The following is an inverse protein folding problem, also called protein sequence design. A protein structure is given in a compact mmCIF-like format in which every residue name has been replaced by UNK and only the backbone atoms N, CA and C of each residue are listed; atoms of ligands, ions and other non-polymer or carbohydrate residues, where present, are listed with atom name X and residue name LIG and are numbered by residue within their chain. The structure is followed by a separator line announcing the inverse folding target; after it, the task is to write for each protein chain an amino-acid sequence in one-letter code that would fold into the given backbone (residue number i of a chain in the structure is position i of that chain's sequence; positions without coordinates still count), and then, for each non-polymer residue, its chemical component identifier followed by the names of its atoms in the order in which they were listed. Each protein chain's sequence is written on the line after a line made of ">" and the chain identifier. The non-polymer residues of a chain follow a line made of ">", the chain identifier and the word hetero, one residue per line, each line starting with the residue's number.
data_IF_869297322479
#
_entry.id   IF_869297322479
#
_cell.length_a   1.000
_cell.length_b   1.000
_cell.length_c   1.000
_cell.angle_alpha   90.00
_cell.angle_beta   90.00
_cell.angle_gamma   90.00
#
_symmetry.space_group_name_H-M   'P 1'
#
loop_
_entity.id
_entity.type
_entity.pdbx_description
1 polymer ?
#
# COMPACT_ATOMS: atom_id res chain seq x y z
N UNK A 1 -16.94 5.79 2.91
CA UNK A 1 -16.57 4.25 3.71
C UNK A 1 -15.07 3.80 2.79
N UNK A 2 -14.53 5.45 2.07
CA UNK A 2 -13.10 5.41 1.19
C UNK A 2 -11.85 6.14 2.72
N UNK A 3 -12.87 6.80 3.45
CA UNK A 3 -11.89 7.02 4.57
C UNK A 3 -11.05 6.36 5.31
N UNK A 4 -12.56 5.37 5.92
CA UNK A 4 -11.48 4.46 6.60
C UNK A 4 -10.37 3.69 6.03
N UNK A 5 -10.57 3.28 5.23
CA UNK A 5 -9.29 2.15 4.56
C UNK A 5 -8.12 3.17 4.58
N UNK A 6 -8.35 4.47 4.13
CA UNK A 6 -7.49 5.11 3.77
C UNK A 6 -6.28 5.88 5.40
N UNK A 7 -7.42 6.02 5.98
CA UNK A 7 -6.50 6.03 7.59
C UNK A 7 -6.04 4.48 8.06
N UNK A 8 -6.65 3.49 8.16
CA UNK A 8 -5.90 2.10 8.07
C UNK A 8 -4.54 2.61 7.16
N UNK A 9 -4.41 3.05 5.97
CA UNK A 9 -2.78 3.21 5.25
C UNK A 9 -1.90 3.61 5.67
N UNK A 10 -2.73 5.29 6.22
CA UNK A 10 -1.70 6.38 7.26
C UNK A 10 -1.15 5.45 8.76
N UNK A 11 -2.22 4.35 9.30
CA UNK A 11 -1.75 3.94 10.58
C UNK A 11 -0.83 2.60 10.32
N UNK A 12 -0.61 2.21 9.32
CA UNK A 12 0.38 1.08 8.88
C UNK A 12 1.11 1.64 8.48
N UNK A 13 1.34 2.58 7.40
CA UNK A 13 2.67 3.70 7.30
C UNK A 13 3.57 4.53 8.54
N UNK A 14 2.75 4.53 9.49
CA UNK A 14 3.36 4.80 10.96
C UNK A 14 4.19 3.77 11.54
N UNK A 15 3.57 2.46 11.02
CA UNK A 15 4.10 1.60 11.71
C UNK A 15 5.31 0.65 11.95
N UNK A 16 5.54 1.44 10.33
CA UNK A 16 6.61 1.14 9.46
C UNK A 16 8.07 1.72 9.70
N UNK A 17 7.74 3.15 10.88
CA UNK A 17 8.49 3.39 11.49
C UNK A 17 9.75 2.17 11.99
N UNK A 18 8.72 1.95 12.67
CA UNK A 18 9.20 0.81 13.80
C UNK A 18 9.41 -0.92 13.60
N UNK A 19 8.79 -1.33 12.43
CA UNK A 19 8.62 -2.51 12.11
C UNK A 19 8.58 -2.38 10.59
N UNK A 20 9.23 -3.73 9.65
CA UNK A 20 8.58 -4.17 8.85
C UNK A 20 7.74 -5.11 8.32
N UNK A 21 6.95 -4.53 6.98
CA UNK A 21 5.73 -5.07 6.84
C UNK A 21 5.35 -5.51 5.53
N UNK A 22 4.81 -6.26 5.33
CA UNK A 22 4.51 -6.76 3.95
C UNK A 22 3.91 -5.91 3.15
N UNK A 23 3.02 -5.90 2.29
CA UNK A 23 2.56 -5.05 1.02
C UNK A 23 1.41 -5.78 1.26
N UNK A 24 0.75 -6.83 1.78
CA UNK A 24 -0.36 -7.43 1.83
C UNK A 24 -1.04 -7.05 3.33
N UNK A 25 -0.15 -6.73 4.48
CA UNK A 25 -0.52 -5.74 5.39
C UNK A 25 -1.04 -4.30 5.60
N UNK A 26 -1.09 -3.48 4.29
CA UNK A 26 -1.73 -3.25 4.02
C UNK A 26 -3.29 -3.03 3.39
N UNK A 27 -3.69 -4.07 3.11
CA UNK A 27 -4.76 -4.95 2.35
C UNK A 27 -5.31 -6.13 3.55
N UNK A 28 -5.99 -4.74 4.32
CA UNK A 28 -6.84 -5.79 5.74
C UNK A 28 -8.35 -6.95 4.93
N UNK A 29 -8.07 -7.75 4.57
CA UNK A 29 -9.24 -8.23 3.95
C UNK A 29 -10.16 -8.42 5.00
N UNK A 30 -11.19 -8.17 5.06
CA UNK A 30 -12.50 -9.75 5.83
C UNK A 30 -12.91 -10.25 5.09
N UNK A 31 -13.20 -11.50 5.66
CA UNK A 31 -13.89 -12.81 5.17
C UNK A 31 -14.91 -12.21 4.47
N UNK A 32 -15.93 -10.85 5.04
CA UNK A 32 -17.51 -11.04 4.70
C UNK A 32 -17.37 -9.47 4.16
N UNK A 33 -16.38 -9.04 3.39
CA UNK A 33 -16.13 -7.80 2.08
C UNK A 33 -17.13 -8.48 0.91
N UNK A 34 -17.99 -7.96 0.06
CA UNK A 34 -18.20 -8.11 -1.15
C UNK A 34 -17.21 -7.27 -2.17
N UNK A 35 -16.84 -8.07 -3.11
CA UNK A 35 -15.85 -8.13 -4.15
C UNK A 35 -15.88 -6.40 -4.53
N UNK A 36 -16.72 -5.97 -4.74
CA UNK A 36 -16.54 -4.42 -4.89
C UNK A 36 -15.65 -4.13 -3.91
N UNK A 37 -15.80 -3.93 -2.46
CA UNK A 37 -15.09 -3.19 -1.78
C UNK A 37 -13.89 -3.76 -1.28
N UNK A 38 -13.59 -4.83 -1.80
CA UNK A 38 -12.28 -5.70 -2.16
C UNK A 38 -11.62 -4.97 -3.16
N UNK A 39 -12.00 -5.10 -4.36
CA UNK A 39 -11.73 -4.11 -5.41
C UNK A 39 -11.15 -2.67 -5.40
N UNK A 40 -12.29 -1.97 -4.80
CA UNK A 40 -11.75 -0.68 -4.06
C UNK A 40 -10.92 -0.27 -2.83
N UNK A 41 -10.50 -1.46 -2.28
CA UNK A 41 -9.40 -1.53 -0.70
C UNK A 41 -8.35 -1.86 -1.51
N UNK A 42 -8.09 -2.66 -2.67
CA UNK A 42 -7.24 -2.66 -3.15
C UNK A 42 -6.61 -1.67 -4.12
N UNK A 43 -7.15 -0.67 -4.50
CA UNK A 43 -6.95 0.10 -5.25
C UNK A 43 -6.16 1.27 -4.42
N UNK A 44 -6.77 1.19 -3.00
CA UNK A 44 -6.53 2.29 -2.39
C UNK A 44 -5.18 1.92 -1.62
N UNK A 45 -4.91 0.92 -1.58
CA UNK A 45 -3.39 -0.02 -1.03
C UNK A 45 -2.16 -0.01 -2.22
N UNK A 46 -2.81 0.03 -3.17
CA UNK A 46 -1.88 -0.01 -4.50
C UNK A 46 -1.16 1.46 -4.56
N UNK A 47 -2.30 2.46 -4.60
CA UNK A 47 -1.93 3.84 -4.60
C UNK A 47 -1.14 4.36 -3.55
N UNK A 48 -1.28 4.20 -2.47
CA UNK A 48 -0.77 4.85 -1.02
C UNK A 48 0.45 4.07 -1.07
N UNK A 49 0.64 3.05 -1.18
CA UNK A 49 2.19 2.40 -0.84
C UNK A 49 3.32 2.60 -2.27
N UNK A 50 2.15 2.71 -3.07
CA UNK A 50 3.60 3.34 -4.26
C UNK A 50 4.01 4.37 -4.36
N UNK A 51 2.92 5.32 -3.61
CA UNK A 51 3.56 6.91 -3.53
C UNK A 51 4.23 6.81 -2.44
N UNK A 52 3.94 6.40 -1.38
CA UNK A 52 5.35 6.14 -0.29
C UNK A 52 6.13 5.55 -0.81
N UNK A 53 6.66 4.36 -1.43
CA UNK A 53 7.91 4.05 -1.84
C UNK A 53 8.22 5.59 -2.91
N UNK A 54 7.65 5.61 -3.71
CA UNK A 54 8.43 6.95 -4.41
C UNK A 54 8.45 8.02 -3.69
N UNK A 55 7.93 8.64 -3.09
CA UNK A 55 8.36 9.53 -2.12
C UNK A 55 9.25 9.71 -0.88
N UNK A 56 9.68 8.40 -0.96
CA UNK A 56 10.97 7.88 -0.52
C UNK A 56 11.03 8.15 1.41
N UNK A 57 9.15 7.70 1.91
CA UNK A 57 8.94 7.56 3.16
C UNK A 57 8.81 5.75 3.48
N UNK A 58 8.71 4.86 2.28
CA UNK A 58 8.92 3.39 2.48
C UNK A 58 10.20 2.78 1.81
N UNK A 59 11.26 1.74 2.23
CA UNK A 59 12.05 1.15 1.18
C UNK A 59 11.60 -0.05 1.12
N UNK A 60 11.44 -0.62 -0.17
CA UNK A 60 11.44 -1.98 -0.27
C UNK A 60 12.61 -2.18 0.12
N UNK A 61 12.48 -3.61 0.66
CA UNK A 61 13.74 -4.45 1.38
C UNK A 61 14.32 -5.65 0.24
N UNK A 62 13.55 -6.14 -0.30
CA UNK A 62 13.32 -7.32 -1.12
C UNK A 62 13.78 -6.56 -3.26
N UNK A 63 14.90 -6.95 -3.48
CA UNK A 63 14.70 -7.31 -5.31
C UNK A 63 14.77 -8.37 -5.38
N UNK A 64 13.59 -8.51 -5.86
CA UNK A 64 12.90 -9.89 -6.36
C UNK A 64 13.32 -9.82 -7.69
N UNK A 65 14.90 -10.90 -7.98
CA UNK A 65 15.14 -11.78 -8.70
C UNK A 65 14.40 -12.60 -9.72
N UNK A 66 13.44 -11.67 -10.66
CA UNK A 66 12.65 -12.78 -11.10
C UNK A 66 13.44 -13.49 -12.40
N UNK A 67 13.63 -14.72 -12.42
CA UNK A 67 14.32 -16.05 -13.38
C UNK A 67 14.51 -15.29 -14.57
N UNK A 68 13.74 -14.58 -14.86
CA UNK A 68 13.96 -13.90 -16.18
C UNK A 68 15.19 -12.87 -16.37
N UNK A 69 15.25 -12.53 -15.33
CA UNK A 69 16.79 -11.13 -15.17
C UNK A 69 16.83 -10.19 -15.24
N UNK A 70 15.34 -9.49 -15.70
CA UNK A 70 14.84 -8.16 -15.59
C UNK A 70 14.42 -7.75 -14.58
N UNK A 71 15.26 -6.46 -13.75
CA UNK A 71 14.60 -5.58 -12.93
C UNK A 71 13.49 -5.08 -13.50
N UNK A 72 12.14 -5.55 -13.25
CA UNK A 72 11.01 -5.03 -13.20
C UNK A 72 11.01 -3.81 -12.55
N UNK A 73 10.56 -2.93 -13.39
CA UNK A 73 10.35 -1.40 -12.43
C UNK A 73 9.24 -1.72 -11.16
N UNK A 74 9.47 -0.68 -10.40
CA UNK A 74 8.17 -1.23 -9.56
C UNK A 74 6.79 -0.34 -9.97
N UNK A 75 6.93 0.16 -10.72
CA UNK A 75 5.69 0.96 -11.79
C UNK A 75 4.90 -0.82 -12.62
N UNK A 76 5.79 -1.53 -12.94
CA UNK A 76 5.83 -2.76 -13.18
C UNK A 76 5.25 -4.15 -12.58
N UNK A 77 5.92 -3.61 -11.08
CA UNK A 77 5.51 -5.13 -9.93
C UNK A 77 3.76 -4.72 -9.76
N UNK A 78 3.48 -2.81 -9.76
CA UNK A 78 2.38 -2.70 -9.31
C UNK A 78 1.09 -2.68 -10.03
N UNK A 79 1.53 -2.59 -11.44
CA UNK A 79 1.14 -2.87 -12.41
C UNK A 79 0.40 -4.40 -12.92
N UNK A 80 1.23 -5.37 -12.13
CA UNK A 80 0.99 -6.94 -12.05
C UNK A 80 -0.21 -7.12 -10.85
N UNK A 81 -0.11 -6.40 -9.82
CA UNK A 81 -0.84 -6.77 -9.01
C UNK A 81 -2.12 -6.02 -9.29
N UNK A 82 -2.14 -4.83 -9.80
CA UNK A 82 -3.10 -4.37 -10.44
C UNK A 82 -4.48 -5.01 -11.28
N UNK A 83 -3.56 -5.72 -12.19
CA UNK A 83 -4.33 -6.94 -13.23
C UNK A 83 -4.37 -8.57 -13.02
N UNK A 84 -4.23 -8.58 -11.51
CA UNK A 84 -4.12 -9.59 -11.10
C UNK A 84 -5.86 -10.03 -10.34
N UNK A 85 -6.17 -11.31 -10.53
CA UNK A 85 -7.65 -11.54 -10.03
C UNK A 85 -7.55 -11.22 -8.22
N UNK A 86 -8.58 -10.70 -8.26
CA UNK A 86 -8.99 -10.38 -6.69
C UNK A 86 -8.27 -11.61 -5.28
N UNK A 87 -8.96 -12.49 -5.84
CA UNK A 87 -9.13 -14.53 -5.37
C UNK A 87 -7.63 -14.72 -4.86
N UNK A 88 -6.65 -14.57 -5.95
CA UNK A 88 -5.47 -14.57 -5.73
C UNK A 88 -4.99 -14.13 -3.80
N UNK A 89 -5.50 -12.89 -3.81
CA UNK A 89 -5.12 -11.79 -2.29
C UNK A 89 -5.84 -12.60 -1.30
N UNK A 90 -6.92 -13.66 -1.83
CA UNK A 90 -8.07 -14.03 -0.45
C UNK A 90 -7.40 -15.19 0.06
N UNK A 91 -6.58 -16.39 -0.86
CA UNK A 91 -6.23 -17.27 -0.23
C UNK A 91 -4.89 -17.59 0.66
N UNK A 92 -4.83 -18.22 1.76
CA UNK A 92 -3.87 -19.07 2.37
C UNK A 92 -3.14 -19.74 0.78
N UNK A 93 -3.70 -20.02 -0.18
CA UNK A 93 -3.69 -21.49 -0.86
C UNK A 93 -2.35 -21.00 -1.89
N UNK A 94 -1.49 -21.30 -1.18
CA UNK A 94 -0.09 -21.37 -2.39
C UNK A 94 -0.06 -21.67 -3.63
N UNK A 95 -0.33 -20.77 -4.35
CA UNK A 95 -0.39 -20.54 -5.80
C UNK A 95 0.66 -19.57 -6.74
N UNK A 96 1.88 -20.67 -7.08
CA UNK A 96 3.00 -20.20 -7.77
C UNK A 96 3.36 -19.79 -8.84
N UNK A 97 2.33 -18.51 -8.36
CA UNK A 97 2.40 -17.61 -9.20
C UNK A 97 3.25 -16.00 -9.00
N UNK A 98 3.75 -14.93 -10.14
CA UNK A 98 4.42 -14.26 -9.94
C UNK A 98 3.63 -13.17 -8.56
N UNK A 99 2.45 -12.85 -8.98
CA UNK A 99 1.05 -11.72 -8.27
C UNK A 99 1.62 -12.41 -7.17
N UNK A 100 1.44 -13.14 -6.33
CA UNK A 100 1.34 -13.96 -5.01
C UNK A 100 2.88 -13.95 -4.40
N UNK A 101 3.86 -14.18 -5.55
CA UNK A 101 5.38 -14.13 -4.64
C UNK A 101 5.19 -12.54 -4.24
N UNK A 102 5.13 -11.40 -5.11
CA UNK A 102 5.60 -10.27 -5.27
C UNK A 102 4.88 -9.36 -3.84
N UNK A 103 3.45 -9.77 -3.75
CA UNK A 103 2.64 -9.73 -2.55
C UNK A 103 2.79 -9.82 -1.25
N UNK A 104 3.26 -11.35 -1.35
CA UNK A 104 3.65 -12.10 0.28
C UNK A 104 5.43 -11.73 0.32
N UNK A 105 5.88 -11.92 -0.74
CA UNK A 105 7.08 -11.31 0.17
C UNK A 105 7.99 -9.88 -0.43
N UNK A 106 7.18 -8.91 -0.43
CA UNK A 106 7.10 -7.62 -0.64
C UNK A 106 7.71 -6.93 0.39
N UNK A 107 8.45 -7.16 0.91
CA UNK A 107 8.78 -6.01 2.39
C UNK A 107 9.13 -4.90 2.65
N UNK A 108 8.20 -3.96 3.61
CA UNK A 108 8.19 -2.65 3.27
C UNK A 108 8.91 -2.13 4.91
N UNK A 109 9.89 -1.33 4.93
CA UNK A 109 10.86 -0.98 5.96
C UNK A 109 10.39 1.20 6.01
N UNK A 110 10.09 1.69 6.93
CA UNK A 110 10.24 2.77 6.98
C UNK A 110 11.85 3.44 7.06
N UNK A 111 11.42 3.93 5.77
CA UNK A 111 12.85 5.61 6.29
C UNK A 111 12.93 5.93 6.46
N UNK A 112 14.34 6.75 7.26
CA UNK A 112 14.48 7.92 7.92
C UNK A 112 14.38 8.83 7.43
N UNK A 113 13.29 9.20 6.64
CA UNK A 113 12.47 10.10 6.38
C UNK A 113 11.21 9.99 7.24
N UNK A 114 10.38 9.00 7.11
CA UNK A 114 9.46 8.95 7.87
C UNK A 114 9.48 8.50 9.74
N UNK A 115 10.96 7.94 10.04
CA UNK A 115 11.22 7.69 11.06
C UNK A 115 11.28 9.44 11.86
N UNK A 116 11.87 9.89 11.07
CA UNK A 116 11.82 11.63 11.44
C UNK A 116 10.43 12.15 11.32
N UNK A 117 9.68 11.96 9.95
CA UNK A 117 8.56 12.85 10.13
C UNK A 117 7.35 12.29 10.95
N UNK A 118 7.41 10.86 11.98
CA UNK A 118 6.78 10.01 13.02
C UNK A 118 7.11 11.45 14.45
N UNK A 119 8.38 10.93 14.39
CA UNK A 119 9.02 11.90 15.50
C UNK A 119 8.30 13.41 15.64
N UNK A 120 8.37 13.97 14.81
CA UNK A 120 8.06 15.45 14.24
C UNK A 120 6.41 15.54 15.22
N UNK A 121 5.83 14.26 14.68
CA UNK A 121 4.16 14.45 14.98
C UNK A 121 3.90 14.04 16.56
N UNK A 122 5.37 13.39 17.12
CA UNK A 122 5.20 12.56 18.39
C UNK A 122 4.60 10.99 18.82
N UNK A 123 4.45 10.40 17.39
CA UNK A 123 3.95 9.85 16.69
C UNK A 123 5.15 8.10 17.19
N UNK A 124 5.34 7.94 18.03
CA UNK A 124 6.26 6.66 18.43
C UNK A 124 5.76 5.41 18.72
N UNK A 125 6.27 4.07 18.51
CA UNK A 125 5.86 2.94 18.27
C UNK A 125 4.37 2.36 17.54
N UNK A 126 3.90 2.04 18.50
CA UNK A 126 2.57 0.91 17.79
C UNK A 126 1.65 1.97 18.35
N UNK A 127 1.11 2.97 17.62
CA UNK A 127 -0.47 4.17 18.04
C UNK A 127 -1.19 3.45 17.18
N UNK A 128 -2.51 3.07 17.69
CA UNK A 128 -3.85 2.92 16.75
C UNK A 128 -4.16 4.52 16.38
N UNK A 129 -4.71 4.45 15.35
CA UNK A 129 -5.10 5.59 14.51
C UNK A 129 -6.52 6.25 15.34
N UNK A 130 -6.22 7.85 15.65
CA UNK A 130 -7.59 8.90 16.42
C UNK A 130 -7.57 9.70 15.77
N UNK A 131 -8.95 10.00 14.91
CA UNK A 131 -9.10 10.83 14.45
C UNK A 131 -9.44 12.57 15.13
N UNK A 132 -9.48 12.24 16.80
CA UNK A 132 -9.32 13.45 17.41
C UNK A 132 -8.18 13.56 17.91
N UNK A 133 -7.02 12.95 17.79
CA UNK A 133 -5.77 13.11 17.69
C UNK A 133 -4.85 13.99 17.27
N UNK A 134 -4.59 15.52 17.36
CA UNK A 134 -4.33 16.01 16.44
C UNK A 134 -2.89 15.81 15.68
N UNK A 135 -2.19 15.04 16.75
CA UNK A 135 -0.84 14.50 16.21
C UNK A 135 -1.06 13.82 15.14
N UNK A 136 -2.33 12.85 15.20
CA UNK A 136 -2.39 11.93 13.65
C UNK A 136 -2.92 12.39 12.61
N UNK A 137 -3.71 14.20 12.82
CA UNK A 137 -3.69 14.62 11.60
C UNK A 137 -2.85 15.81 11.07
N UNK A 138 -1.82 15.97 12.00
CA UNK A 138 -0.29 16.63 11.51
C UNK A 138 0.42 15.79 10.56
N UNK A 139 0.38 14.20 10.95
CA UNK A 139 1.24 13.23 10.40
C UNK A 139 0.64 13.29 9.07
N UNK A 140 -0.66 13.10 8.93
CA UNK A 140 -1.47 12.56 7.79
C UNK A 140 -1.39 13.98 6.72
N UNK A 141 -1.46 15.17 7.30
CA UNK A 141 -1.31 16.18 6.73
C UNK A 141 -0.28 16.91 5.98
N UNK A 142 1.40 16.35 6.77
CA UNK A 142 2.42 16.20 6.61
C UNK A 142 2.92 15.04 5.14
N UNK A 143 2.15 13.78 5.73
CA UNK A 143 2.39 13.28 4.03
C UNK A 143 1.66 13.39 2.77
N UNK A 144 0.59 14.17 2.88
CA UNK A 144 -0.31 14.14 1.69
C UNK A 144 0.87 15.21 1.51
N UNK A 145 1.42 16.66 2.53
CA UNK A 145 2.02 17.70 1.41
C UNK A 145 3.51 16.75 0.57
N UNK A 146 3.80 16.39 1.13
CA UNK A 146 5.05 15.31 0.52
C UNK A 146 4.59 14.90 -0.99
N UNK A 147 3.22 14.26 -0.57
CA UNK A 147 2.96 13.53 -2.35
C UNK A 147 2.76 14.52 -2.76
N UNK A 148 1.54 15.63 -2.65
CA UNK A 148 1.79 17.19 -3.26
C UNK A 148 3.21 17.42 -3.93
N UNK A 149 4.17 17.48 -2.95
CA UNK A 149 5.17 18.28 -3.72
C UNK A 149 5.82 17.68 -4.65
N UNK A 150 5.68 15.76 -4.56
CA UNK A 150 6.54 15.36 -5.79
C UNK A 150 5.33 15.03 -7.08
N UNK A 151 4.24 15.66 -7.28
CA UNK A 151 3.37 15.51 -7.96
C UNK A 151 2.78 13.66 -8.05
N UNK A 152 2.57 13.31 -6.98
CA UNK A 152 1.91 12.10 -6.63
C UNK A 152 0.68 12.36 -5.93
N UNK A 153 -0.30 13.32 -5.71
CA UNK A 153 -0.91 13.40 -4.80
C UNK A 153 -2.18 11.99 -4.89
N UNK A 154 -2.77 12.17 -4.02
CA UNK A 154 -3.96 10.93 -3.89
C UNK A 154 -5.05 11.20 -4.62
N UNK A 155 -5.32 11.06 -6.20
CA UNK A 155 -6.43 10.77 -6.92
C UNK A 155 -6.98 9.69 -7.41
N UNK A 156 -8.03 9.31 -6.30
CA UNK A 156 -8.62 7.75 -6.80
C UNK A 156 -10.11 7.85 -8.08
N UNK A 157 -10.14 9.14 -8.80
CA UNK A 157 -10.86 9.32 -9.95
C UNK A 157 -9.95 8.88 -11.17
N UNK A 158 -8.92 9.13 -10.98
CA UNK A 158 -7.80 9.02 -12.05
C UNK A 158 -6.18 7.91 -11.31
N UNK A 159 -6.44 6.81 -11.15
CA UNK A 159 -5.27 5.84 -10.21
C UNK A 159 -4.35 5.92 -11.41
N UNK A 160 -3.38 5.83 -10.53
CA UNK A 160 -2.26 5.38 -11.18
C UNK A 160 -1.86 4.09 -12.08
N UNK A 161 -2.77 2.59 -11.49
CA UNK A 161 -3.11 1.23 -11.18
C UNK A 161 -4.72 1.06 -11.08
N UNK A 162 -4.91 1.35 -12.17
CA UNK A 162 -6.35 1.29 -11.64
C UNK A 162 -6.86 -0.44 -11.96
N UNK A 163 -7.59 -0.99 -10.92
CA UNK A 163 -7.83 -1.96 -10.64
C UNK A 163 -9.04 -2.94 -11.08
N UNK A 164 -8.89 -3.66 -12.55
CA UNK A 164 -9.92 -4.29 -12.92
C UNK A 164 -10.73 -5.09 -12.35
N UNK A 165 -11.81 -5.09 -12.53
CA UNK A 165 -13.52 -5.92 -12.25
C UNK A 165 -13.30 -7.30 -13.52
N UNK A 166 -11.77 -8.02 -13.39
CA UNK A 166 -11.87 -9.01 -14.33
C UNK A 166 -12.67 -9.99 -14.55
N UNK A 167 -13.92 -10.23 -13.71
CA UNK A 167 -15.25 -10.73 -14.27
C UNK A 167 -15.65 -10.54 -15.41
N UNK A 168 -15.91 -9.55 -16.12
CA UNK A 168 -16.54 -8.47 -17.01
C UNK A 168 -16.30 -9.28 -18.24
N UNK A 169 -15.08 -9.75 -18.51
CA UNK A 169 -14.37 -9.93 -19.78
C UNK A 169 -13.70 -11.03 -19.89
N UNK A 170 -14.66 -12.41 -19.84
CA UNK A 170 -14.60 -13.14 -20.36
C UNK A 170 -15.40 -13.50 -21.50
N UNK A 171 -14.89 -13.89 -22.82
CA UNK A 171 -15.89 -13.72 -24.09
C UNK A 171 -16.99 -15.23 -23.60
#
# INVERSE_FOLDING_TARGET
>A
MLEKYLFNMYEKLQWCSDIELGISSFFPIQEKMIIKDKIHLLQICLEFTYRAIKCGLLNSLIELDFPSGKLNSLEHEFMIIANSKIELFESNKSSSCVEEDIWTTEVLEGSDKLKSLCGECNLIGYEEFNEKDHRWMMFIDKVNNIFLENNLALDFEHPLFPVGDVSNNMP
#
